data_IF_518008327377
#
_entry.id   IF_518008327377
#
_cell.length_a   1.000
_cell.length_b   1.000
_cell.length_c   1.000
_cell.angle_alpha   90.00
_cell.angle_beta   90.00
_cell.angle_gamma   90.00
#
_symmetry.space_group_name_H-M   'P 1'
#
loop_
_entity.id
_entity.type
_entity.pdbx_description
1 polymer ?
#
# COMPACT_ATOMS: atom_id res chain seq x y z
N UNK A 1 -8.10 7.36 23.03
CA UNK A 1 -7.56 6.46 21.94
C UNK A 1 -8.37 5.12 22.24
N UNK A 2 -8.73 4.37 21.31
CA UNK A 2 -9.63 3.03 21.73
C UNK A 2 -8.70 2.52 20.50
N UNK A 3 -7.99 1.64 21.41
CA UNK A 3 -6.65 0.08 21.31
C UNK A 3 -7.77 -1.11 21.67
N UNK A 4 -8.93 -1.40 20.96
CA UNK A 4 -9.86 -2.27 20.94
C UNK A 4 -9.16 -3.70 20.11
N UNK A 5 -9.02 -4.97 20.56
CA UNK A 5 -8.98 -5.90 19.83
C UNK A 5 -9.15 -5.49 18.10
N UNK A 6 -10.41 -5.64 18.09
CA UNK A 6 -11.09 -5.22 17.02
C UNK A 6 -9.97 -4.15 16.01
N UNK A 7 -9.74 -3.23 16.74
CA UNK A 7 -9.52 -1.83 15.96
C UNK A 7 -8.29 -2.05 15.56
N UNK A 8 -7.23 -2.89 16.48
CA UNK A 8 -6.17 -3.38 16.35
C UNK A 8 -6.44 -4.67 14.94
N UNK A 9 -6.81 -5.29 14.70
CA UNK A 9 -7.22 -6.23 13.48
C UNK A 9 -7.11 -5.36 12.52
N UNK A 10 -8.43 -4.64 12.61
CA UNK A 10 -8.46 -3.85 11.27
C UNK A 10 -7.47 -3.17 10.83
N UNK A 11 -6.60 -2.40 11.62
CA UNK A 11 -5.63 -1.70 11.39
C UNK A 11 -4.36 -2.81 10.79
N UNK A 12 -3.80 -3.81 11.25
CA UNK A 12 -3.49 -4.76 10.76
C UNK A 12 -3.80 -5.28 9.24
N UNK A 13 -4.84 -5.27 9.21
CA UNK A 13 -5.69 -5.84 7.55
C UNK A 13 -4.76 -4.85 6.48
N UNK A 14 -5.41 -3.50 7.01
CA UNK A 14 -5.11 -2.58 6.47
C UNK A 14 -3.45 -2.02 6.18
N UNK A 15 -2.60 -1.70 7.27
CA UNK A 15 -1.16 -2.48 6.99
C UNK A 15 -0.92 -3.72 5.95
N UNK A 16 -1.39 -4.47 5.71
CA UNK A 16 -0.96 -5.25 4.89
C UNK A 16 -1.12 -5.40 3.85
N UNK A 17 -2.68 -4.73 3.10
CA UNK A 17 -2.57 -4.13 1.90
C UNK A 17 -1.84 -3.64 1.51
N UNK A 18 -1.36 -2.43 2.16
CA UNK A 18 -0.76 -1.11 2.03
C UNK A 18 0.69 -2.07 1.52
N UNK A 19 1.47 -2.69 2.29
CA UNK A 19 2.30 -3.59 1.97
C UNK A 19 2.38 -4.66 0.62
N UNK A 20 1.38 -5.23 0.42
CA UNK A 20 1.22 -5.60 -0.68
C UNK A 20 1.42 -4.77 -1.89
N UNK A 21 0.75 -3.31 -2.17
CA UNK A 21 0.36 -2.63 -2.95
C UNK A 21 2.13 -1.69 -2.94
N UNK A 22 3.15 -1.47 -1.64
CA UNK A 22 4.24 -1.39 -1.58
C UNK A 22 5.24 -2.62 -2.76
N UNK A 23 5.05 -3.17 -2.29
CA UNK A 23 5.75 -4.57 -3.23
C UNK A 23 5.38 -4.61 -4.54
N UNK A 24 4.28 -4.45 -4.68
CA UNK A 24 3.76 -4.16 -5.88
C UNK A 24 4.77 -2.89 -6.81
N UNK A 25 5.32 -1.78 -6.16
CA UNK A 25 5.66 -1.29 -7.05
C UNK A 25 6.85 -0.78 -7.07
N UNK A 26 7.49 -1.65 -5.72
CA UNK A 26 9.00 -2.28 -5.96
C UNK A 26 9.12 -3.01 -7.58
N UNK A 27 8.37 -4.30 -7.45
CA UNK A 27 8.66 -4.94 -8.48
C UNK A 27 8.32 -3.76 -10.03
N UNK A 28 7.41 -2.63 -10.04
CA UNK A 28 7.06 -1.88 -11.47
C UNK A 28 8.49 -0.95 -11.67
N UNK A 29 8.89 -0.61 -10.41
CA UNK A 29 10.16 -0.11 -10.35
C UNK A 29 11.62 -0.62 -11.40
N UNK A 30 11.54 -1.87 -10.35
CA UNK A 30 12.64 -2.46 -10.99
C UNK A 30 12.75 -2.98 -12.16
N UNK A 31 11.43 -3.02 -12.90
CA UNK A 31 11.20 -3.83 -14.58
C UNK A 31 11.36 -2.41 -14.80
N UNK A 32 11.73 -1.45 -14.83
CA UNK A 32 12.47 0.07 -15.58
C UNK A 32 10.66 0.39 -16.05
N UNK A 33 9.68 0.40 -15.28
CA UNK A 33 8.79 1.03 -15.66
C UNK A 33 8.06 2.65 -16.02
N UNK A 34 7.90 3.60 -16.61
CA UNK A 34 7.70 4.31 -16.72
C UNK A 34 7.09 5.43 -15.61
N UNK A 35 7.41 6.55 -15.25
CA UNK A 35 6.91 7.46 -14.35
C UNK A 35 5.64 7.60 -14.52
N UNK A 36 4.79 7.89 -15.35
CA UNK A 36 3.93 7.76 -15.23
C UNK A 36 2.24 6.99 -14.59
N UNK A 37 2.90 5.39 -14.91
CA UNK A 37 1.34 4.60 -14.26
C UNK A 37 2.33 4.08 -12.80
N UNK A 38 3.46 4.74 -11.88
CA UNK A 38 4.02 4.51 -11.02
C UNK A 38 3.34 5.62 -10.09
N UNK A 39 3.24 7.18 -10.60
CA UNK A 39 2.14 7.83 -9.48
C UNK A 39 1.02 8.01 -9.91
N UNK A 40 -0.09 7.38 -10.91
CA UNK A 40 -1.02 6.74 -10.35
C UNK A 40 -1.28 5.44 -9.45
N UNK A 41 -0.64 4.65 -9.16
CA UNK A 41 -0.18 3.89 -8.43
C UNK A 41 0.34 4.34 -6.89
N UNK A 42 1.15 5.21 -6.80
CA UNK A 42 1.07 5.81 -5.52
C UNK A 42 0.04 6.87 -5.11
N UNK A 43 -0.87 7.24 -6.04
CA UNK A 43 -2.08 7.68 -5.70
C UNK A 43 -3.50 7.42 -5.11
N UNK A 44 -3.57 5.98 -5.70
CA UNK A 44 -3.92 4.96 -4.84
C UNK A 44 -4.18 4.48 -4.00
N UNK A 45 -2.48 4.53 -3.31
CA UNK A 45 -2.40 3.92 -1.70
C UNK A 45 -2.70 5.03 -0.52
N UNK A 46 -3.05 6.25 -1.18
CA UNK A 46 -3.10 7.26 -0.64
C UNK A 46 -4.77 7.14 -0.10
N UNK A 47 -5.84 6.52 -1.00
CA UNK A 47 -6.94 6.24 -0.58
C UNK A 47 -7.57 5.40 0.09
#
# INVERSE_FOLDING_TARGET
MRNSPEEKKLAITRLRRIRGQAEALERVIEAGTDCAPLLQQIVAMRE
#
